data_IF_839386206454
#
_entry.id   IF_839386206454
#
_cell.length_a   1.000
_cell.length_b   1.000
_cell.length_c   1.000
_cell.angle_alpha   90.00
_cell.angle_beta   90.00
_cell.angle_gamma   90.00
#
_symmetry.space_group_name_H-M   'P 1'
#
loop_
_entity.id
_entity.type
_entity.pdbx_description
1 polymer ?
#
# COMPACT_ATOMS: atom_id res chain seq x y z
N UNK A 1 -1.47 1.88 9.28
CA UNK A 1 -0.65 2.89 7.77
C UNK A 1 -0.21 2.07 7.30
N UNK A 2 -0.72 2.33 5.99
CA UNK A 2 -0.92 1.17 4.75
C UNK A 2 0.53 1.24 3.62
N UNK A 3 1.50 0.06 3.74
CA UNK A 3 2.70 -0.06 3.01
C UNK A 3 2.14 -1.06 1.50
N UNK A 4 2.62 0.04 0.73
CA UNK A 4 2.04 -0.27 -0.93
C UNK A 4 3.47 -1.52 -1.00
N UNK A 5 3.78 -2.00 -1.87
CA UNK A 5 4.97 -3.20 -2.52
C UNK A 5 4.76 -3.26 -3.68
N UNK A 6 5.96 -3.24 -4.65
CA UNK A 6 6.24 -4.14 -5.62
C UNK A 6 6.73 -5.35 -5.42
N UNK A 7 6.01 -6.35 -5.95
CA UNK A 7 6.70 -7.41 -5.64
C UNK A 7 8.49 -7.96 -6.25
N UNK A 8 8.03 -7.28 -7.47
CA UNK A 8 9.40 -7.46 -8.57
C UNK A 8 10.32 -5.89 -7.68
N UNK A 9 10.02 -5.42 -6.78
CA UNK A 9 10.97 -3.75 -6.84
C UNK A 9 12.17 -4.43 -6.49
N UNK A 10 13.33 -4.27 -7.08
CA UNK A 10 14.90 -3.96 -7.02
C UNK A 10 15.49 -2.73 -6.31
N UNK A 11 14.63 -1.50 -6.02
CA UNK A 11 15.27 -0.49 -5.51
C UNK A 11 14.95 -0.35 -4.38
N UNK A 12 13.94 -1.04 -3.82
CA UNK A 12 13.57 -1.15 -1.87
C UNK A 12 13.99 -2.73 -1.67
N UNK A 13 13.57 -2.42 -0.17
CA UNK A 13 13.79 -3.70 0.67
C UNK A 13 12.71 -4.55 1.02
N UNK A 14 11.86 -5.69 0.36
CA UNK A 14 10.30 -5.78 0.48
C UNK A 14 10.34 -6.28 2.14
N UNK A 15 11.45 -7.11 2.75
CA UNK A 15 11.74 -7.32 4.15
C UNK A 15 11.17 -6.07 4.87
N UNK A 16 12.33 -4.98 4.69
CA UNK A 16 12.45 -3.82 5.37
C UNK A 16 10.59 -3.21 5.09
N UNK A 17 10.02 -2.94 3.79
CA UNK A 17 8.54 -2.86 4.12
C UNK A 17 7.56 -3.82 5.11
N UNK A 18 7.83 -4.78 4.67
CA UNK A 18 6.82 -5.91 5.61
C UNK A 18 7.05 -5.33 7.10
N UNK A 19 8.19 -5.44 7.42
CA UNK A 19 8.69 -4.90 9.25
C UNK A 19 7.70 -3.94 9.63
N UNK A 20 7.84 -2.80 8.96
CA UNK A 20 7.23 -1.09 8.83
C UNK A 20 5.74 -1.53 8.75
N UNK A 21 4.83 -2.22 8.14
CA UNK A 21 3.54 -2.79 8.11
C UNK A 21 3.61 -3.36 9.32
N UNK A 22 4.11 -4.43 9.73
CA UNK A 22 3.88 -5.20 11.44
C UNK A 22 4.06 -4.31 12.22
N UNK A 23 4.82 -3.52 12.69
CA UNK A 23 5.17 -2.64 13.87
C UNK A 23 4.11 -1.48 14.03
N UNK A 24 3.28 -1.12 13.16
CA UNK A 24 2.15 0.08 12.69
C UNK A 24 1.31 -0.47 13.81
N UNK A 25 0.57 0.34 14.27
CA UNK A 25 -0.72 0.38 14.87
C UNK A 25 -1.78 -0.08 13.97
N UNK A 26 -2.22 0.81 13.29
CA UNK A 26 -3.06 -0.55 12.04
C UNK A 26 -2.37 -0.46 10.64
N UNK A 27 -1.17 -1.35 10.91
CA UNK A 27 -0.29 -1.66 9.98
C UNK A 27 -1.06 -2.55 9.04
N UNK A 28 -1.08 -2.47 7.38
CA UNK A 28 -1.64 -3.56 6.49
C UNK A 28 -0.41 -3.24 5.38
N UNK A 29 -0.43 -4.56 5.11
CA UNK A 29 0.76 -4.50 3.24
C UNK A 29 -0.29 -5.13 2.44
N UNK A 30 0.04 -4.40 0.95
CA UNK A 30 -0.38 -5.03 -0.06
C UNK A 30 0.73 -4.68 -0.73
N UNK A 31 0.88 -5.84 -1.57
CA UNK A 31 1.70 -6.71 -2.39
C UNK A 31 0.88 -6.43 -3.83
N UNK A 32 1.64 -6.17 -4.70
CA UNK A 32 1.36 -6.01 -6.11
C UNK A 32 2.42 -6.61 -7.10
N UNK A 33 2.16 -7.83 -8.21
CA UNK A 33 2.90 -8.75 -8.63
C UNK A 33 3.39 -7.37 -10.56
N UNK A 34 4.01 -6.49 -9.86
CA UNK A 34 4.56 -5.52 -10.97
C UNK A 34 6.15 -4.70 -10.24
N UNK A 35 6.71 -4.46 -10.97
CA UNK A 35 7.94 -3.70 -10.36
C UNK A 35 7.98 -2.17 -10.45
N UNK A 36 9.01 -1.72 -9.41
CA UNK A 36 9.12 -0.50 -8.83
C UNK A 36 8.50 0.96 -9.67
N UNK A 37 8.90 0.95 -10.60
CA UNK A 37 8.50 2.02 -11.55
C UNK A 37 6.97 1.34 -12.43
N UNK A 38 6.53 0.81 -12.52
CA UNK A 38 4.75 0.42 -12.98
C UNK A 38 3.78 0.80 -12.04
N UNK A 39 3.83 1.42 -10.24
CA UNK A 39 3.38 2.41 -9.86
C UNK A 39 2.62 3.68 -10.85
N UNK A 40 3.63 4.25 -11.53
CA UNK A 40 3.66 5.25 -12.37
C UNK A 40 3.10 5.23 -13.71
N UNK A 41 1.99 3.68 -14.34
CA UNK A 41 1.56 3.36 -15.56
C UNK A 41 -0.19 4.03 -14.67
N UNK A 42 -0.65 4.54 -15.49
CA UNK A 42 -2.29 4.98 -14.94
C UNK A 42 -3.01 4.09 -14.80
N UNK A 43 -3.33 2.92 -15.12
CA UNK A 43 -3.69 1.94 -14.38
C UNK A 43 -3.83 0.94 -13.53
N UNK A 44 -2.79 0.86 -13.19
CA UNK A 44 -1.78 0.48 -11.93
C UNK A 44 -1.92 1.87 -10.96
N UNK A 45 -1.35 2.84 -11.40
CA UNK A 45 -1.46 3.92 -10.24
C UNK A 45 -3.17 4.19 -9.62
N UNK A 46 -4.13 3.68 -10.69
CA UNK A 46 -5.84 3.54 -10.34
C UNK A 46 -5.82 3.04 -9.40
N UNK A 47 -5.51 1.70 -9.97
CA UNK A 47 -5.62 0.20 -8.58
C UNK A 47 -5.07 0.62 -7.38
N UNK A 48 -3.97 1.09 -7.02
CA UNK A 48 -3.56 1.80 -5.85
C UNK A 48 -3.61 2.32 -4.75
N UNK A 49 -4.17 3.63 -5.69
CA UNK A 49 -4.93 4.93 -5.29
C UNK A 49 -6.41 4.72 -4.68
N UNK A 50 -6.88 3.43 -5.32
CA UNK A 50 -8.39 2.72 -4.82
C UNK A 50 -8.23 2.36 -3.66
N UNK A 51 -6.94 1.25 -3.32
CA UNK A 51 -6.51 0.84 -2.15
C UNK A 51 -6.12 1.66 -0.89
N UNK A 52 -5.38 2.52 -1.72
CA UNK A 52 -4.93 3.58 -0.37
C UNK A 52 -6.18 4.34 -0.06
N UNK A 53 -7.25 5.15 -0.62
CA UNK A 53 -8.28 5.49 0.06
C UNK A 53 -9.29 4.30 0.47
N UNK A 54 -9.77 3.73 0.19
CA UNK A 54 -9.85 2.82 0.86
C UNK A 54 -9.69 2.22 2.37
N UNK A 55 -8.51 2.21 2.25
CA UNK A 55 -7.80 1.83 3.91
C UNK A 55 -7.80 3.43 4.68
N UNK A 56 -8.30 4.54 4.17
CA UNK A 56 -8.13 5.55 4.96
C UNK A 56 -9.72 5.38 5.09
N UNK A 57 -10.55 5.79 4.61
CA UNK A 57 -11.88 5.01 4.92
C UNK A 57 -12.38 4.55 5.73
N UNK A 58 -11.87 3.40 5.88
CA UNK A 58 -11.78 1.94 6.91
C UNK A 58 -10.88 2.80 8.21
N UNK A 59 -10.07 3.23 8.29
CA UNK A 59 -9.64 3.54 9.45
C UNK A 59 -9.57 4.92 10.08
N UNK A 60 -10.08 5.74 9.10
CA UNK A 60 -10.17 7.54 9.58
C UNK A 60 -11.89 7.94 9.14
N UNK A 61 -12.74 7.74 8.47
CA UNK A 61 -13.94 7.77 8.37
C UNK A 61 -15.09 7.24 9.73
N UNK A 62 -15.32 8.12 10.12
CA UNK A 62 -16.27 7.60 11.19
C UNK A 62 -18.04 8.10 10.77
N UNK A 63 -18.61 7.29 10.66
CA UNK A 63 -19.95 7.60 10.30
C UNK A 63 -20.72 8.30 11.44
N UNK A 64 -21.38 9.25 10.69
CA UNK A 64 -22.29 10.07 11.77
C UNK A 64 -22.58 9.17 12.69
N UNK A 65 -23.14 9.68 14.07
CA UNK A 65 -23.94 9.10 14.84
C UNK A 65 -25.08 9.87 14.79
#
# INVERSE_FOLDING_TARGET
>A
MLVCIAEFDRETSADLARQIAEKAPRGELKCYPFAHFDFYHPEIRTQVLGDQINFLRKHLMVAPQ
#
